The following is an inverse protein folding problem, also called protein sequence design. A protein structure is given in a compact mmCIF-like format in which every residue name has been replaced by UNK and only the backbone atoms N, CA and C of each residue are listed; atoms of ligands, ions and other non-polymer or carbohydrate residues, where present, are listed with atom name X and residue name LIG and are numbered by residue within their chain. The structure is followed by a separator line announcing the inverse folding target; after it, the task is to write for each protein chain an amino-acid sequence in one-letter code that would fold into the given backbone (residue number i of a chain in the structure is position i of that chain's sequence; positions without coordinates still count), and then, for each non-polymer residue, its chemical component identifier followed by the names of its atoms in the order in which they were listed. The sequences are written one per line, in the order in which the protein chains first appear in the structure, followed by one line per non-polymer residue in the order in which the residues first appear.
data_IF_597360009885
#
_entry.id   IF_597360009885
#
_cell.length_a   1.000
_cell.length_b   1.000
_cell.length_c   1.000
_cell.angle_alpha   90.00
_cell.angle_beta   90.00
_cell.angle_gamma   90.00
#
_symmetry.space_group_name_H-M   'P 1'
#
loop_
_entity.id
_entity.type
_entity.pdbx_description
1 polymer ?
#
# COMPACT_ATOMS: atom_id res chain seq x y z
N UNK A 1 8.91 8.33 22.38
CA UNK A 1 7.48 9.20 22.21
C UNK A 1 7.02 7.38 21.68
N UNK A 2 5.80 7.21 22.27
CA UNK A 2 4.78 5.99 21.17
C UNK A 2 4.61 6.45 20.14
N UNK A 3 4.26 5.60 19.65
CA UNK A 3 4.13 5.73 17.83
C UNK A 3 2.62 5.89 18.01
N UNK A 4 2.41 7.33 17.25
CA UNK A 4 1.20 7.99 17.24
C UNK A 4 0.08 6.89 16.46
N UNK A 5 0.57 6.29 15.05
CA UNK A 5 -0.28 5.43 14.67
C UNK A 5 -1.11 4.96 15.65
N UNK A 6 -0.52 3.94 16.65
CA UNK A 6 -0.80 2.82 17.23
C UNK A 6 -1.83 3.49 18.42
N UNK A 7 -1.09 4.60 19.03
CA UNK A 7 -1.99 5.85 20.00
C UNK A 7 -3.48 6.02 19.70
N UNK A 8 -3.36 6.73 18.30
CA UNK A 8 -4.81 7.08 17.93
C UNK A 8 -5.30 6.13 16.96
N UNK A 9 -5.19 4.46 17.19
CA UNK A 9 -6.04 3.70 16.44
C UNK A 9 -7.39 3.96 16.99
N UNK A 10 -7.99 3.83 15.90
CA UNK A 10 -9.56 3.42 16.09
C UNK A 10 -9.69 2.40 17.15
N UNK A 11 -10.52 2.79 18.37
CA UNK A 11 -11.07 1.77 19.17
C UNK A 11 -12.28 1.19 18.51
N UNK A 12 -13.43 1.90 18.02
CA UNK A 12 -14.57 1.48 17.62
C UNK A 12 -14.87 2.02 16.34
N UNK A 13 -16.04 1.48 15.37
CA UNK A 13 -16.31 1.72 14.29
C UNK A 13 -16.06 2.66 14.30
N UNK A 14 -17.09 3.57 15.06
CA UNK A 14 -17.54 5.47 15.16
C UNK A 14 -16.39 5.94 14.58
N UNK A 15 -14.92 5.56 15.25
CA UNK A 15 -14.00 6.70 15.42
C UNK A 15 -13.00 6.07 14.30
N UNK A 16 -13.30 5.12 13.32
CA UNK A 16 -12.93 5.59 11.99
C UNK A 16 -13.46 6.21 11.34
N UNK A 17 -12.02 6.82 9.99
CA UNK A 17 -12.59 8.06 9.36
C UNK A 17 -13.33 7.69 7.95
N UNK A 18 -13.74 8.25 7.56
CA UNK A 18 -14.51 7.87 6.51
C UNK A 18 -14.65 6.99 5.97
N UNK A 19 -15.49 5.87 4.94
CA UNK A 19 -16.14 5.16 4.79
C UNK A 19 -17.39 4.67 5.55
N UNK A 20 -18.07 5.97 5.06
CA UNK A 20 -19.40 5.39 5.99
C UNK A 20 -20.69 3.92 5.66
N UNK A 21 -20.23 3.91 4.08
CA UNK A 21 -21.07 3.15 3.54
C UNK A 21 -20.36 1.87 4.00
N UNK A 22 -18.90 1.12 4.16
CA UNK A 22 -18.27 0.44 4.32
C UNK A 22 -18.46 0.16 5.59
N UNK A 23 -18.81 0.53 6.43
CA UNK A 23 -18.36 0.71 8.11
C UNK A 23 -20.31 -0.13 8.06
N UNK A 24 -21.11 0.71 7.68
CA UNK A 24 -22.64 0.16 7.87
C UNK A 24 -22.50 -0.71 7.72
N UNK A 25 -22.04 -1.24 6.20
CA UNK A 25 -21.75 -2.75 5.34
C UNK A 25 -20.85 -3.73 6.25
N UNK A 26 -20.37 -3.19 7.00
CA UNK A 26 -19.82 -4.42 8.01
C UNK A 26 -19.96 -4.59 8.77
N UNK A 27 -20.75 -3.41 9.92
CA UNK A 27 -21.76 -3.56 11.23
C UNK A 27 -23.21 -4.83 10.77
N UNK A 28 -23.45 -4.14 9.51
CA UNK A 28 -24.79 -5.56 9.28
C UNK A 28 -24.05 -6.95 9.15
N UNK A 29 -23.32 -7.19 8.20
CA UNK A 29 -22.25 -8.52 8.21
C UNK A 29 -22.20 -9.05 9.73
N UNK A 30 -21.64 -8.69 10.45
CA UNK A 30 -21.14 -8.62 11.96
C UNK A 30 -22.35 -8.96 12.60
N UNK A 31 -23.84 -8.29 12.53
CA UNK A 31 -24.73 -8.31 13.41
C UNK A 31 -25.28 -9.79 12.80
N UNK A 32 -25.38 -10.10 11.76
CA UNK A 32 -25.90 -11.59 10.87
C UNK A 32 -25.02 -12.68 12.27
N UNK A 33 -24.03 -12.11 12.61
CA UNK A 33 -23.20 -13.65 13.35
C UNK A 33 -23.77 -13.46 14.57
N UNK A 34 -24.53 -12.72 15.25
CA UNK A 34 -25.53 -12.94 16.68
C UNK A 34 -26.18 -13.63 16.70
N UNK A 35 -27.09 -13.90 15.28
CA UNK A 35 -28.40 -14.13 14.65
C UNK A 35 -27.99 -15.78 14.02
N UNK A 36 -26.50 -16.43 14.07
CA UNK A 36 -26.06 -17.91 13.28
C UNK A 36 -25.15 -17.21 12.58
N UNK A 37 -24.69 -18.58 11.93
CA UNK A 37 -23.79 -18.41 10.47
C UNK A 37 -24.13 -18.06 9.60
N UNK A 38 -23.83 -16.55 8.88
CA UNK A 38 -24.26 -16.33 7.61
C UNK A 38 -23.77 -16.91 6.83
N UNK A 39 -24.55 -17.00 5.51
CA UNK A 39 -24.08 -17.38 3.91
C UNK A 39 -22.64 -16.75 3.46
N UNK A 40 -22.11 -15.64 3.78
CA UNK A 40 -21.03 -15.15 3.70
C UNK A 40 -20.59 -15.18 4.80
N UNK A 41 -19.63 -16.19 4.89
CA UNK A 41 -19.03 -16.39 6.60
C UNK A 41 -17.59 -15.92 6.53
N UNK A 42 -17.33 -14.86 5.20
CA UNK A 42 -16.04 -14.21 5.05
C UNK A 42 -16.46 -12.87 4.15
N UNK A 43 -15.31 -11.95 4.59
CA UNK A 43 -15.84 -10.74 3.87
C UNK A 43 -13.63 -10.29 3.17
N UNK A 44 -14.33 -9.76 2.27
CA UNK A 44 -13.22 -9.13 1.52
C UNK A 44 -12.75 -7.29 1.73
N UNK A 45 -12.29 -6.69 2.36
CA UNK A 45 -12.09 -5.19 3.13
C UNK A 45 -11.29 -5.12 1.33
N UNK A 46 -11.33 -3.98 0.53
CA UNK A 46 -10.46 -3.85 -0.50
C UNK A 46 -10.48 -2.60 -0.71
N UNK A 47 -9.00 -1.53 -0.56
CA UNK A 47 -8.69 -0.46 -1.46
C UNK A 47 -7.70 -0.47 -0.78
N UNK A 48 -6.75 0.89 -1.13
CA UNK A 48 -5.14 1.58 -1.20
C UNK A 48 -5.21 1.30 0.53
N UNK A 49 -3.52 1.33 0.95
CA UNK A 49 -3.15 1.06 1.52
C UNK A 49 -3.23 2.43 2.57
N UNK A 50 -3.28 2.42 3.85
CA UNK A 50 -3.96 3.59 4.84
C UNK A 50 -4.87 3.94 5.21
N UNK A 51 -6.23 3.27 4.07
CA UNK A 51 -7.25 3.80 4.07
C UNK A 51 -8.61 3.10 5.33
N UNK A 52 -7.58 2.43 6.50
CA UNK A 52 -8.15 2.28 7.58
C UNK A 52 -8.89 0.95 7.55
N UNK A 53 -8.86 -0.08 6.48
CA UNK A 53 -9.39 -1.67 6.61
C UNK A 53 -8.90 -1.72 7.74
N UNK A 54 -7.65 -2.32 8.18
CA UNK A 54 -6.86 -2.82 9.67
C UNK A 54 -7.73 -2.58 10.30
N UNK A 55 -7.45 -1.09 10.78
CA UNK A 55 -8.09 -0.48 11.84
C UNK A 55 -9.87 -0.77 11.94
N UNK A 56 -10.50 -0.91 11.08
CA UNK A 56 -11.66 -0.70 11.11
C UNK A 56 -12.12 -2.64 11.63
N UNK A 57 -11.27 -3.86 11.01
CA UNK A 57 -11.27 -4.75 11.36
C UNK A 57 -11.19 -4.93 12.97
N UNK A 58 -10.56 -4.44 13.41
CA UNK A 58 -9.74 -4.16 14.59
C UNK A 58 -10.91 -3.62 15.52
N UNK A 59 -11.54 -2.43 15.19
CA UNK A 59 -12.38 -1.83 15.59
C UNK A 59 -13.99 -2.67 15.47
N UNK A 60 -13.91 -3.39 14.73
CA UNK A 60 -15.10 -4.53 14.85
C UNK A 60 -15.11 -5.53 15.92
N UNK A 61 -14.18 -5.92 15.67
CA UNK A 61 -13.80 -6.99 17.27
C UNK A 61 -14.24 -6.88 18.16
N UNK A 62 -13.80 -5.05 18.75
CA UNK A 62 -14.12 -4.71 19.94
C UNK A 62 -15.66 -4.56 20.56
N UNK A 63 -15.78 -4.12 19.38
CA UNK A 63 -17.35 -3.11 18.96
C UNK A 63 -18.70 -4.10 19.72
N UNK A 64 -18.21 -5.95 19.13
CA UNK A 64 -18.53 -7.05 19.07
C UNK A 64 -18.10 -7.39 20.57
N UNK A 65 -17.20 -7.35 21.06
CA UNK A 65 -16.35 -8.15 21.96
C UNK A 65 -15.78 -9.61 21.39
N UNK A 66 -15.51 -9.50 20.54
CA UNK A 66 -14.50 -10.70 19.36
C UNK A 66 -12.93 -10.72 19.41
N UNK A 67 -12.65 -11.62 19.97
CA UNK A 67 -11.09 -11.71 20.26
C UNK A 67 -10.60 -11.70 18.43
N UNK A 68 -9.78 -10.40 18.45
CA UNK A 68 -9.04 -11.09 17.07
C UNK A 68 -7.93 -11.51 16.98
N UNK A 69 -7.97 -12.21 15.93
CA UNK A 69 -6.36 -12.85 15.64
C UNK A 69 -6.10 -12.68 14.12
N UNK A 70 -4.58 -11.51 14.18
CA UNK A 70 -4.47 -11.09 13.08
C UNK A 70 -3.36 -11.93 12.41
N UNK A 71 -3.57 -12.08 11.31
CA UNK A 71 -2.40 -12.92 10.43
C UNK A 71 -1.84 -12.07 9.14
N UNK A 72 -0.70 -11.61 9.16
CA UNK A 72 -0.28 -10.95 7.94
C UNK A 72 0.38 -12.33 7.26
N UNK A 73 -0.43 -12.50 5.94
CA UNK A 73 -0.10 -13.07 4.60
C UNK A 73 1.49 -13.03 4.18
N UNK A 74 2.07 -12.17 4.41
CA UNK A 74 3.26 -12.18 4.09
C UNK A 74 4.34 -12.32 4.80
N UNK A 75 4.15 -12.65 6.51
CA UNK A 75 5.11 -13.44 7.56
C UNK A 75 4.73 -14.86 7.29
N UNK A 76 3.35 -15.34 6.89
CA UNK A 76 2.92 -16.73 6.82
C UNK A 76 2.97 -17.26 5.89
N UNK A 77 4.46 -16.99 5.20
CA UNK A 77 4.27 -17.88 3.61
C UNK A 77 4.28 -19.46 3.34
N UNK A 78 3.66 -19.70 4.92
CA UNK A 78 3.23 -21.22 4.72
C UNK A 78 2.13 -21.56 4.69
N UNK A 79 1.39 -22.24 3.99
CA UNK A 79 0.30 -22.70 3.51
C UNK A 79 -0.09 -23.49 4.93
N UNK A 80 0.88 -24.45 5.52
CA UNK A 80 0.79 -25.14 6.33
C UNK A 80 0.34 -24.29 7.55
N UNK A 81 0.84 -23.10 8.16
CA UNK A 81 0.86 -22.10 9.11
C UNK A 81 -0.89 -21.85 9.04
N UNK A 82 -0.78 -20.98 8.05
CA UNK A 82 -2.13 -20.57 7.14
C UNK A 82 -3.49 -21.32 7.82
N UNK A 83 -3.15 -22.31 7.36
CA UNK A 83 -4.11 -24.16 7.47
C UNK A 83 -4.48 -23.81 8.91
N UNK A 84 -3.32 -24.02 9.86
CA UNK A 84 -3.15 -24.55 11.44
C UNK A 84 -3.54 -23.07 12.10
N UNK A 85 -3.26 -22.35 11.72
CA UNK A 85 -3.43 -21.05 12.44
C UNK A 85 -5.43 -20.53 12.04
N UNK A 86 -5.52 -20.23 10.89
CA UNK A 86 -6.52 -19.68 10.56
C UNK A 86 -7.92 -21.05 10.81
N UNK A 87 -7.29 -22.26 10.12
CA UNK A 87 -8.51 -23.85 10.57
C UNK A 87 -8.29 -23.60 12.10
N UNK A 88 -7.39 -24.10 12.58
CA UNK A 88 -7.29 -23.93 14.46
C UNK A 88 -8.34 -22.98 15.29
N UNK A 89 -7.83 -21.84 14.48
CA UNK A 89 -8.72 -20.13 14.92
C UNK A 89 -9.87 -20.40 14.45
N UNK A 90 -10.24 -21.20 13.68
CA UNK A 90 -12.09 -21.13 13.31
C UNK A 90 -12.57 -22.16 13.81
N UNK A 91 -12.13 -23.29 14.18
CA UNK A 91 -12.85 -24.35 14.72
C UNK A 91 -12.97 -24.88 16.04
N UNK A 92 -11.43 -23.91 16.98
CA UNK A 92 -11.62 -24.40 18.41
C UNK A 92 -11.99 -23.24 19.22
N UNK A 93 -12.47 -23.35 20.58
CA UNK A 93 -12.73 -22.50 21.52
C UNK A 93 -11.74 -21.95 22.17
N UNK A 94 -12.26 -20.61 22.43
CA UNK A 94 -11.00 -19.87 23.45
C UNK A 94 -11.17 -19.95 24.73
N UNK A 95 -9.89 -19.64 25.24
CA UNK A 95 -10.01 -19.00 26.56
C UNK A 95 -9.85 -17.68 26.62
N UNK A 96 -10.56 -16.72 27.77
CA UNK A 96 -10.21 -15.66 27.68
C UNK A 96 -8.39 -15.22 28.85
N UNK A 97 -7.93 -14.06 28.56
CA UNK A 97 -6.87 -13.85 29.05
C UNK A 97 -6.76 -14.08 30.74
N UNK A 98 -8.23 -14.17 31.52
CA UNK A 98 -8.16 -14.64 32.94
C UNK A 98 -8.39 -16.24 32.73
N UNK A 99 -8.07 -16.89 31.72
CA UNK A 99 -8.69 -17.95 31.75
C UNK A 99 -9.71 -19.29 31.93
N UNK A 100 -10.59 -18.01 31.83
CA UNK A 100 -12.28 -18.31 31.52
C UNK A 100 -12.81 -19.41 30.28
N UNK A 101 -12.95 -20.30 29.99
CA UNK A 101 -13.54 -20.73 28.67
C UNK A 101 -14.70 -20.01 27.95
N UNK A 102 -15.02 -19.49 26.83
CA UNK A 102 -15.83 -18.90 26.08
C UNK A 102 -16.17 -19.89 25.02
N UNK A 103 -17.22 -21.00 24.69
CA UNK A 103 -17.65 -21.27 24.06
C UNK A 103 -18.34 -20.34 22.51
N UNK A 104 -17.99 -20.35 21.62
CA UNK A 104 -18.06 -19.76 20.26
C UNK A 104 -19.62 -19.47 20.22
N UNK A 105 -20.65 -20.68 21.01
CA UNK A 105 -22.37 -20.31 21.35
C UNK A 105 -22.79 -19.27 22.11
N UNK A 106 -21.88 -19.57 23.21
CA UNK A 106 -21.93 -18.42 24.14
C UNK A 106 -21.48 -16.96 23.99
N UNK A 107 -21.72 -16.48 22.71
CA UNK A 107 -20.86 -15.28 22.30
C UNK A 107 -19.46 -14.66 22.00
N UNK A 108 -18.43 -15.60 22.63
CA UNK A 108 -17.13 -15.90 22.58
C UNK A 108 -16.62 -15.71 21.67
N UNK A 109 -17.10 -15.12 20.13
CA UNK A 109 -16.48 -15.46 18.70
C UNK A 109 -14.55 -14.67 18.52
N UNK A 110 -14.35 -15.17 18.05
CA UNK A 110 -13.06 -15.07 17.35
C UNK A 110 -13.05 -14.65 15.92
N UNK A 111 -12.67 -13.39 15.58
CA UNK A 111 -12.57 -12.63 14.40
C UNK A 111 -11.05 -12.98 13.83
N UNK A 112 -10.92 -14.10 12.58
CA UNK A 112 -9.65 -14.15 12.15
C UNK A 112 -9.70 -12.87 11.14
N UNK A 113 -8.46 -12.14 11.18
CA UNK A 113 -7.90 -10.92 10.07
C UNK A 113 -6.66 -11.75 9.39
N UNK A 114 -7.15 -11.77 8.13
CA UNK A 114 -5.99 -12.18 7.16
C UNK A 114 -5.18 -10.83 6.54
N UNK A 115 -4.47 -9.95 6.52
CA UNK A 115 -3.98 -9.09 6.09
C UNK A 115 -2.97 -8.96 4.87
N UNK A 116 -3.08 -8.51 4.06
CA UNK A 116 -2.50 -8.50 2.65
C UNK A 116 -2.59 -9.61 2.08
N UNK A 117 -3.97 -10.20 2.24
CA UNK A 117 -4.25 -11.54 0.99
C UNK A 117 -4.03 -11.45 -0.10
N UNK A 118 -3.71 -10.18 -1.35
CA UNK A 118 -3.74 -10.51 -2.21
C UNK A 118 -2.17 -10.67 -2.39
N UNK A 119 -1.33 -10.86 -1.44
CA UNK A 119 0.01 -11.58 -1.58
C UNK A 119 0.01 -13.04 -1.50
N UNK A 120 -0.89 -14.01 -1.35
CA UNK A 120 -1.20 -15.56 -1.62
C UNK A 120 -0.79 -15.56 -2.87
N UNK A 121 0.16 -17.01 -3.03
CA UNK A 121 0.39 -17.35 -4.38
C UNK A 121 0.23 -18.73 -4.89
N UNK A 122 -0.32 -18.66 -5.98
CA UNK A 122 -0.68 -19.66 -6.46
C UNK A 122 0.75 -20.52 -7.35
N UNK A 123 0.72 -21.79 -7.65
CA UNK A 123 1.71 -22.56 -8.11
C UNK A 123 1.95 -22.35 -8.93
N UNK A 124 3.42 -21.52 -9.55
CA UNK A 124 3.82 -21.32 -10.65
C UNK A 124 3.85 -22.99 -11.42
N UNK A 125 3.15 -22.73 -12.83
CA UNK A 125 2.82 -23.85 -13.10
C UNK A 125 4.91 -24.02 -14.09
N UNK A 126 5.33 -24.71 -13.66
CA UNK A 126 6.76 -25.19 -14.04
C UNK A 126 8.27 -24.42 -14.01
N UNK A 127 8.57 -25.46 -12.42
CA UNK A 127 9.96 -25.05 -12.37
C UNK A 127 10.53 -26.38 -11.88
N UNK A 128 11.24 -27.21 -12.99
CA UNK A 128 12.13 -27.79 -12.97
C UNK A 128 13.11 -28.11 -11.57
N UNK A 129 12.98 -29.49 -10.98
CA UNK A 129 13.77 -30.26 -10.26
C UNK A 129 15.08 -29.32 -9.92
N UNK A 130 15.17 -28.72 -8.35
CA UNK A 130 15.66 -28.66 -7.78
C UNK A 130 15.54 -27.85 -5.56
N UNK A 131 15.71 -28.61 -5.49
CA UNK A 131 15.83 -28.10 -3.80
C UNK A 131 14.62 -27.48 -2.90
N UNK A 132 13.52 -28.29 -2.15
CA UNK A 132 12.83 -28.49 -1.45
C UNK A 132 13.01 -27.21 -0.19
N UNK A 133 12.10 -25.91 -1.19
CA UNK A 133 11.40 -25.35 -0.41
C UNK A 133 9.64 -25.11 -0.29
N UNK A 134 9.37 -26.46 -0.41
CA UNK A 134 7.70 -26.83 -0.37
C UNK A 134 6.63 -25.80 0.20
N UNK A 135 7.42 -24.39 0.78
CA UNK A 135 6.35 -23.71 1.57
C UNK A 135 5.40 -22.69 1.60
N UNK A 136 5.68 -22.38 0.52
CA UNK A 136 4.55 -21.46 -0.49
C UNK A 136 3.50 -21.64 -1.25
N UNK A 137 3.23 -22.75 -1.48
CA UNK A 137 2.16 -23.66 -2.24
C UNK A 137 0.74 -23.82 -1.56
N UNK A 138 -0.04 -22.77 -1.76
CA UNK A 138 -1.69 -22.96 -1.78
C UNK A 138 -1.91 -22.47 -0.64
N UNK A 139 -1.88 -21.42 -0.55
CA UNK A 139 -2.42 -20.38 0.63
C UNK A 139 -3.46 -20.04 0.20
N UNK A 140 -4.15 -19.49 -0.94
CA UNK A 140 -5.51 -19.27 -1.81
C UNK A 140 -6.35 -20.82 -1.35
N UNK A 141 -5.89 -21.96 -1.86
CA UNK A 141 -6.66 -22.99 -1.54
C UNK A 141 -7.33 -23.20 0.08
N UNK A 142 -6.15 -23.11 0.68
CA UNK A 142 -6.27 -23.36 2.21
C UNK A 142 -7.08 -22.53 2.80
N UNK A 143 -7.40 -21.08 2.68
CA UNK A 143 -8.15 -20.08 3.03
C UNK A 143 -9.43 -20.44 2.34
N UNK A 144 -10.00 -21.33 0.79
CA UNK A 144 -11.11 -21.22 0.55
C UNK A 144 -11.60 -22.54 1.07
N UNK A 145 -11.13 -23.75 1.56
CA UNK A 145 -11.18 -24.71 2.28
C UNK A 145 -11.31 -24.01 3.73
N UNK A 146 -10.60 -23.40 4.50
CA UNK A 146 -11.33 -22.67 5.76
C UNK A 146 -12.48 -22.15 5.68
N UNK A 147 -12.79 -20.87 4.71
CA UNK A 147 -14.32 -20.24 4.48
C UNK A 147 -15.38 -20.89 4.07
N UNK A 148 -15.17 -22.09 3.78
CA UNK A 148 -15.98 -23.39 3.84
C UNK A 148 -16.73 -24.04 5.05
N UNK A 149 -15.80 -23.90 5.33
CA UNK A 149 -16.17 -25.03 7.01
C UNK A 149 -16.05 -24.19 8.19
N UNK A 150 -15.87 -22.91 8.23
CA UNK A 150 -15.72 -21.94 9.57
C UNK A 150 -16.95 -21.95 10.13
N UNK A 151 -16.71 -22.03 11.45
CA UNK A 151 -17.79 -20.96 12.36
C UNK A 151 -17.56 -19.94 13.07
N UNK A 152 -16.41 -19.15 12.81
CA UNK A 152 -15.92 -18.06 13.14
C UNK A 152 -15.88 -17.13 12.01
N UNK A 153 -16.09 -15.56 12.29
CA UNK A 153 -16.06 -14.68 11.03
C UNK A 153 -14.62 -14.47 10.66
N UNK A 154 -14.26 -14.59 9.42
CA UNK A 154 -13.38 -14.58 8.71
C UNK A 154 -13.06 -12.71 8.19
N UNK A 155 -12.15 -12.29 8.05
CA UNK A 155 -12.17 -10.54 6.96
C UNK A 155 -10.70 -11.29 6.35
N UNK A 156 -10.63 -10.92 5.02
CA UNK A 156 -9.63 -10.64 4.08
C UNK A 156 -9.57 -9.21 3.68
N UNK A 157 -8.37 -8.84 4.55
CA UNK A 157 -7.76 -7.29 3.78
C UNK A 157 -6.83 -7.48 2.40
N UNK A 158 -7.06 -6.64 1.98
CA UNK A 158 -6.55 -6.37 0.24
C UNK A 158 -6.34 -5.17 0.01
N UNK A 159 -4.99 -4.65 -0.74
CA UNK A 159 -4.78 -3.71 -1.80
C UNK A 159 -5.11 -3.92 -3.11
N UNK A 160 -5.12 -5.22 -3.60
CA UNK A 160 -6.00 -5.47 -4.92
C UNK A 160 -6.49 -6.72 -5.09
N UNK A 161 -7.95 -6.38 -4.64
CA UNK A 161 -9.10 -7.27 -5.57
C UNK A 161 -8.63 -8.46 -6.52
N UNK A 162 -8.37 -7.65 -7.65
CA UNK A 162 -8.18 -8.65 -8.93
C UNK A 162 -6.70 -9.31 -8.57
N UNK A 163 -5.75 -9.17 -7.96
CA UNK A 163 -5.03 -10.33 -7.70
C UNK A 163 -5.45 -11.06 -6.52
N UNK A 164 -6.38 -11.20 -5.68
CA UNK A 164 -6.84 -12.52 -4.94
C UNK A 164 -7.82 -13.32 -5.67
N UNK A 165 -8.74 -12.83 -6.63
CA UNK A 165 -9.51 -13.12 -7.33
C UNK A 165 -8.93 -13.91 -8.69
N UNK A 166 -7.48 -13.72 -8.59
CA UNK A 166 -6.91 -14.15 -10.35
C UNK A 166 -7.26 -15.62 -9.97
N UNK A 167 -7.16 -16.44 -10.99
CA UNK A 167 -7.20 -17.79 -10.75
C UNK A 167 -8.26 -18.82 -9.73
N UNK A 168 -7.66 -19.35 -9.20
CA UNK A 168 -8.10 -20.48 -8.12
C UNK A 168 -8.78 -19.54 -6.98
N UNK A 169 -8.72 -17.92 -6.80
CA UNK A 169 -9.25 -17.07 -6.25
C UNK A 169 -10.79 -16.88 -6.56
N UNK A 170 -10.74 -17.15 -7.69
CA UNK A 170 -12.61 -17.03 -8.61
C UNK A 170 -13.46 -17.54 -7.41
N UNK A 171 -13.42 -18.39 -6.62
CA UNK A 171 -14.31 -18.77 -5.99
C UNK A 171 -14.70 -18.47 -4.83
N UNK A 172 -13.92 -17.01 -3.86
CA UNK A 172 -14.07 -16.08 -3.73
C UNK A 172 -14.70 -15.33 -3.49
N UNK A 173 -15.31 -14.94 -4.89
CA UNK A 173 -16.47 -13.91 -5.08
C UNK A 173 -17.95 -14.73 -4.58
N UNK A 174 -18.02 -15.34 -4.72
CA UNK A 174 -18.89 -16.34 -4.38
C UNK A 174 -19.30 -17.18 -2.99
N UNK A 175 -18.23 -16.83 -2.37
CA UNK A 175 -18.00 -16.88 -0.70
C UNK A 175 -17.93 -15.74 0.19
N UNK A 176 -17.31 -15.08 -0.34
CA UNK A 176 -17.32 -13.80 0.51
C UNK A 176 -17.79 -12.29 -0.01
N UNK A 177 -18.58 -11.84 0.85
CA UNK A 177 -19.09 -10.46 0.60
C UNK A 177 -17.36 -9.63 0.03
N UNK A 178 -17.54 -8.79 -1.24
CA UNK A 178 -16.90 -7.66 -0.61
C UNK A 178 -17.24 -5.99 -0.48
N UNK A 179 -16.38 -5.51 0.32
CA UNK A 179 -16.61 -4.24 0.87
C UNK A 179 -15.30 -3.12 0.17
N UNK A 180 -15.62 -2.25 -0.14
CA UNK A 180 -14.77 -1.42 -1.04
C UNK A 180 -14.39 -0.19 0.21
N UNK A 181 -13.44 0.31 0.68
CA UNK A 181 -12.98 1.08 0.95
C UNK A 181 -12.08 2.04 0.25
N UNK A 182 -12.34 3.38 0.23
CA UNK A 182 -12.29 4.56 -0.77
C UNK A 182 -11.54 5.48 0.30
N UNK A 183 -10.42 6.19 -0.29
CA UNK A 183 -9.62 7.29 -0.06
C UNK A 183 -10.38 8.20 0.45
N UNK A 184 -10.34 8.20 2.06
CA UNK A 184 -10.94 9.30 2.93
C UNK A 184 -10.84 10.69 2.50
N UNK A 185 -11.37 11.67 2.60
CA UNK A 185 -11.24 12.94 2.21
C UNK A 185 -10.24 14.12 3.11
N UNK A 186 -9.55 14.78 2.30
CA UNK A 186 -8.11 15.34 2.92
C UNK A 186 -9.21 16.40 4.41
N UNK A 187 -10.51 16.86 4.18
CA UNK A 187 -11.43 17.59 5.25
C UNK A 187 -11.01 16.54 6.29
N UNK A 188 -11.73 14.92 6.21
CA UNK A 188 -11.98 14.36 7.25
C UNK A 188 -10.55 13.90 7.99
N UNK A 189 -9.14 13.66 7.31
CA UNK A 189 -8.14 13.74 7.57
C UNK A 189 -7.69 15.26 8.76
N UNK A 190 -7.98 16.19 8.32
CA UNK A 190 -7.89 17.35 8.80
C UNK A 190 -8.11 17.73 9.95
N UNK A 191 -9.74 17.12 10.16
CA UNK A 191 -10.34 17.08 11.50
C UNK A 191 -9.48 15.94 12.64
N UNK A 192 -9.00 14.50 11.96
CA UNK A 192 -8.49 13.76 13.06
C UNK A 192 -6.77 14.75 13.25
N UNK A 193 -6.61 14.95 11.92
CA UNK A 193 -5.31 15.59 12.82
C UNK A 193 -5.49 16.84 13.44
N UNK A 194 -6.53 17.67 13.45
CA UNK A 194 -6.51 18.96 14.34
C UNK A 194 -6.45 18.35 16.52
N UNK A 195 -7.50 17.03 16.16
CA UNK A 195 -8.11 15.99 16.89
C UNK A 195 -6.78 15.60 17.90
N UNK A 196 -5.98 15.18 17.07
CA UNK A 196 -4.60 14.59 17.45
C UNK A 196 -3.63 15.63 18.52
N UNK A 197 -3.76 16.84 17.31
CA UNK A 197 -3.10 18.25 18.33
C UNK A 197 -3.62 18.72 19.33
N UNK A 198 -5.10 18.72 19.51
CA UNK A 198 -5.70 19.14 20.67
C UNK A 198 -5.28 18.04 21.93
N UNK A 199 -5.70 16.79 22.02
CA UNK A 199 -5.05 15.53 23.16
C UNK A 199 -3.49 15.48 23.26
N UNK A 200 -2.62 15.66 22.13
CA UNK A 200 -1.16 16.11 22.78
C UNK A 200 -1.14 17.41 22.93
N UNK A 201 -1.41 18.54 23.11
CA UNK A 201 -0.87 20.04 23.66
C UNK A 201 0.11 20.75 22.26
N UNK A 202 -0.45 20.25 21.50
CA UNK A 202 0.77 20.79 20.64
C UNK A 202 -0.06 21.62 19.72
N UNK A 203 0.47 23.04 19.48
CA UNK A 203 -0.19 24.16 18.75
C UNK A 203 0.59 24.61 17.37
N UNK A 204 -0.43 24.01 16.50
CA UNK A 204 0.08 24.00 14.76
C UNK A 204 -1.13 24.90 14.04
N UNK A 205 -0.47 25.34 13.25
CA UNK A 205 -0.71 26.44 12.56
C UNK A 205 -1.93 25.66 11.45
N UNK A 206 -3.04 25.94 11.27
CA UNK A 206 -4.40 25.38 10.37
C UNK A 206 -3.67 25.23 8.73
N UNK A 207 -3.11 25.54 8.47
CA UNK A 207 -2.11 25.67 6.91
C UNK A 207 -1.00 24.54 7.48
N UNK A 208 -0.60 23.87 8.32
CA UNK A 208 0.46 22.90 8.30
C UNK A 208 -0.37 22.10 8.36
N UNK A 209 -1.40 22.21 8.75
CA UNK A 209 -2.59 20.37 9.57
C UNK A 209 -2.64 20.56 7.76
N UNK A 210 -3.62 21.65 7.24
CA UNK A 210 -4.53 21.24 5.79
C UNK A 210 -3.07 20.79 4.64
N UNK A 211 -1.82 21.21 4.80
CA UNK A 211 -1.19 20.96 3.80
C UNK A 211 -0.98 19.34 3.87
N UNK A 212 -0.60 18.92 5.42
CA UNK A 212 -0.16 17.39 5.89
C UNK A 212 -1.34 16.60 5.33
N UNK A 213 -2.73 16.84 5.40
CA UNK A 213 -4.33 16.75 5.10
C UNK A 213 -4.19 16.40 3.57
N UNK A 214 -4.00 17.43 2.42
CA UNK A 214 -3.36 17.12 1.03
C UNK A 214 -2.79 16.47 0.55
N UNK A 215 -1.11 16.56 1.61
CA UNK A 215 -0.17 15.83 0.21
C UNK A 215 -0.41 14.26 0.92
N UNK A 216 -0.54 13.70 2.04
CA UNK A 216 -1.09 12.20 2.14
C UNK A 216 -2.19 11.65 1.02
N UNK A 217 -2.39 12.25 0.63
CA UNK A 217 -3.33 11.64 -0.56
C UNK A 217 -4.20 10.58 -0.32
N UNK A 218 -4.64 10.62 0.82
CA UNK A 218 -5.89 9.64 1.78
C UNK A 218 -4.91 8.78 2.88
N UNK A 219 -3.76 8.67 2.81
CA UNK A 219 -3.30 8.07 3.74
C UNK A 219 -3.09 8.13 4.56
N UNK A 220 -4.24 7.90 6.00
CA UNK A 220 -4.46 8.42 7.13
C UNK A 220 -3.57 8.02 7.86
N UNK A 221 -2.46 7.06 7.72
CA UNK A 221 -1.50 6.47 8.57
C UNK A 221 -0.20 7.65 8.30
N UNK A 222 0.01 7.99 7.10
CA UNK A 222 0.87 8.83 6.18
C UNK A 222 0.67 9.92 6.79
N UNK A 223 -0.10 10.73 7.17
CA UNK A 223 -0.58 11.90 7.47
C UNK A 223 -0.35 12.10 9.25
N UNK A 224 -0.65 11.27 9.94
CA UNK A 224 -0.30 10.58 11.53
C UNK A 224 1.24 10.63 11.73
N UNK A 225 1.68 9.82 10.73
CA UNK A 225 3.48 9.82 10.90
C UNK A 225 4.06 11.43 10.60
N UNK A 226 3.94 12.08 9.63
CA UNK A 226 4.46 13.50 9.17
C UNK A 226 4.15 14.04 10.50
N UNK A 227 3.01 14.37 10.81
CA UNK A 227 2.34 15.35 11.99
C UNK A 227 3.33 15.02 13.21
N UNK A 228 3.32 13.27 13.72
CA UNK A 228 4.47 13.20 14.61
C UNK A 228 5.77 14.02 14.67
N UNK A 229 6.08 13.64 13.68
CA UNK A 229 7.67 13.59 12.50
C UNK A 229 7.83 15.60 12.87
N UNK A 230 7.03 16.29 12.68
CA UNK A 230 6.93 17.47 12.79
C UNK A 230 6.76 18.06 14.48
N UNK A 231 6.55 17.22 15.15
CA UNK A 231 5.90 17.55 16.31
C UNK A 231 7.02 16.62 17.42
N UNK A 232 8.22 15.86 17.09
CA UNK A 232 9.30 15.52 17.62
C UNK A 232 10.19 16.67 18.06
N UNK A 233 10.21 17.95 17.51
CA UNK A 233 11.23 18.90 18.63
C UNK A 233 11.36 19.97 18.88
N UNK A 234 9.67 20.79 18.63
CA UNK A 234 8.87 21.99 18.69
C UNK A 234 7.61 21.95 19.00
N UNK A 235 7.15 22.94 19.99
CA UNK A 235 5.89 23.11 20.87
C UNK A 235 5.55 24.34 19.81
N UNK A 236 6.12 24.72 18.96
CA UNK A 236 5.45 25.52 17.96
C UNK A 236 5.39 25.61 16.64
N UNK A 237 4.54 24.73 15.80
CA UNK A 237 4.70 24.19 14.38
C UNK A 237 4.23 25.38 13.27
N UNK A 238 5.17 26.12 12.60
CA UNK A 238 4.36 27.11 11.69
C UNK A 238 4.89 26.62 10.67
N UNK A 239 4.65 27.68 9.56
CA UNK A 239 4.99 27.13 8.05
C UNK A 239 5.67 26.80 7.62
N UNK A 240 7.19 27.28 7.91
CA UNK A 240 8.47 27.34 8.01
C UNK A 240 8.78 25.89 7.95
N UNK A 241 7.83 24.80 9.26
CA UNK A 241 8.39 23.50 9.27
C UNK A 241 7.43 23.26 8.10
N UNK A 242 7.27 23.31 7.34
CA UNK A 242 6.61 22.14 6.13
C UNK A 242 8.11 22.30 4.96
N UNK A 243 8.79 23.00 5.21
CA UNK A 243 10.17 22.85 4.90
C UNK A 243 10.77 20.96 4.97
N UNK A 244 10.63 21.08 5.60
CA UNK A 244 11.36 19.25 6.66
C UNK A 244 10.25 18.37 6.18
N UNK A 245 8.65 18.86 5.54
CA UNK A 245 8.41 17.56 5.34
C UNK A 245 8.35 17.61 3.59
N UNK A 246 8.86 18.80 3.12
CA UNK A 246 9.06 18.53 1.63
C UNK A 246 10.54 17.41 0.80
N UNK A 247 11.08 17.25 2.55
CA UNK A 247 12.05 15.87 1.96
C UNK A 247 11.37 14.48 2.27
N UNK A 248 10.10 14.41 1.89
CA UNK A 248 9.46 13.51 2.48
C UNK A 248 8.49 12.92 1.48
N UNK A 249 8.35 14.10 -0.15
CA UNK A 249 7.60 13.59 -0.52
C UNK A 249 7.95 12.68 -1.31
N UNK A 250 7.09 11.23 -1.25
CA UNK A 250 7.44 10.06 -1.40
C UNK A 250 6.78 9.77 -3.00
N UNK A 251 6.08 10.89 -3.64
CA UNK A 251 5.67 10.53 -4.76
C UNK A 251 5.92 12.45 -5.56
N UNK A 252 7.06 12.29 -5.94
CA UNK A 252 7.37 13.30 -7.63
C UNK A 252 7.00 12.54 -8.00
N UNK A 253 5.44 13.34 -8.95
CA UNK A 253 4.97 12.98 -10.25
C UNK A 253 6.01 12.50 -10.95
N UNK A 254 5.98 11.33 -11.80
CA UNK A 254 6.85 11.19 -12.64
C UNK A 254 7.12 12.53 -13.66
N UNK A 255 6.47 13.14 -14.10
CA UNK A 255 6.06 14.31 -14.83
C UNK A 255 6.74 14.83 -14.07
N UNK A 256 6.93 15.67 -12.91
CA UNK A 256 8.38 16.46 -12.05
C UNK A 256 9.56 15.53 -12.11
N UNK A 257 9.24 14.64 -12.07
CA UNK A 257 11.07 13.78 -12.83
C UNK A 257 11.56 14.27 -14.07
N UNK A 258 10.32 14.20 -15.29
CA UNK A 258 10.97 14.41 -16.53
C UNK A 258 11.13 15.51 -16.88
N UNK A 259 10.24 16.59 -16.21
CA UNK A 259 10.39 17.85 -16.47
C UNK A 259 12.26 18.08 -16.07
N UNK A 260 12.49 17.65 -14.80
CA UNK A 260 14.16 17.97 -14.27
C UNK A 260 14.87 17.31 -15.38
N UNK A 261 14.60 16.13 -15.61
CA UNK A 261 15.41 15.25 -16.78
C UNK A 261 15.71 16.19 -17.80
N UNK A 262 14.01 16.66 -18.33
CA UNK A 262 14.56 17.59 -20.24
C UNK A 262 14.33 19.20 -19.81
N UNK A 263 14.52 19.78 -18.35
CA UNK A 263 14.92 21.20 -18.43
C UNK A 263 16.30 21.54 -18.05
N UNK A 264 16.78 20.75 -17.27
CA UNK A 264 18.02 21.25 -16.51
C UNK A 264 19.06 20.17 -17.07
N UNK A 265 20.10 20.64 -16.57
CA UNK A 265 21.67 20.13 -16.92
C UNK A 265 21.80 19.60 -15.54
N UNK A 266 21.60 20.15 -14.28
CA UNK A 266 22.58 19.77 -13.31
C UNK A 266 22.13 18.36 -12.55
N UNK A 267 23.20 17.64 -13.04
CA UNK A 267 23.41 16.06 -12.57
C UNK A 267 22.65 15.86 -11.02
N UNK A 268 23.51 16.56 -10.13
CA UNK A 268 22.94 16.35 -8.53
C UNK A 268 21.02 16.61 -8.59
N UNK A 269 20.45 17.65 -8.87
CA UNK A 269 18.94 18.01 -9.11
C UNK A 269 18.41 16.44 -9.63
N UNK A 270 18.88 16.20 -10.40
CA UNK A 270 18.13 15.02 -11.35
C UNK A 270 18.34 13.95 -10.89
N UNK A 271 19.38 13.64 -10.33
CA UNK A 271 19.80 12.20 -8.84
C UNK A 271 18.43 12.59 -8.13
N UNK A 272 18.49 13.76 -6.94
CA UNK A 272 17.35 13.43 -6.04
C UNK A 272 16.41 13.56 -6.61
N UNK A 273 15.66 14.10 -7.76
CA UNK A 273 14.42 13.97 -8.42
C UNK A 273 14.42 12.62 -8.40
N UNK A 274 14.59 12.24 -9.21
CA UNK A 274 14.52 10.26 -9.63
C UNK A 274 14.73 9.62 -8.66
N UNK A 275 15.73 9.67 -7.25
CA UNK A 275 15.90 9.03 -5.95
C UNK A 275 14.49 9.10 -5.18
N UNK A 276 13.89 9.54 -5.41
CA UNK A 276 13.14 10.38 -4.63
C UNK A 276 11.66 9.58 -5.51
N UNK A 277 11.72 9.25 -6.61
CA UNK A 277 10.73 8.78 -7.55
C UNK A 277 10.24 7.27 -7.01
N UNK A 278 8.97 6.74 -6.63
CA UNK A 278 9.18 4.99 -6.21
C UNK A 278 8.86 5.05 -7.44
N UNK A 279 9.44 4.73 -8.59
CA UNK A 279 8.90 3.80 -10.00
C UNK A 279 10.59 3.01 -10.43
N UNK A 280 10.12 1.97 -11.13
CA UNK A 280 10.99 0.77 -11.50
C UNK A 280 11.48 1.69 -12.09
N UNK A 281 12.77 1.45 -12.71
CA UNK A 281 13.91 2.39 -13.34
C UNK A 281 13.59 1.37 -15.32
N UNK A 282 12.52 0.46 -15.35
CA UNK A 282 12.21 0.09 -16.62
C UNK A 282 11.24 0.92 -16.81
N UNK A 283 9.78 1.25 -15.92
CA UNK A 283 8.99 2.37 -16.21
C UNK A 283 10.15 3.35 -16.76
N UNK A 284 10.50 4.29 -15.69
CA UNK A 284 11.37 5.37 -16.15
C UNK A 284 11.81 5.54 -17.55
N UNK A 285 12.65 4.40 -18.11
CA UNK A 285 13.02 4.26 -19.24
C UNK A 285 11.90 4.43 -20.41
N UNK A 286 10.65 3.81 -20.26
CA UNK A 286 9.62 3.88 -21.14
C UNK A 286 8.85 5.26 -21.24
N UNK A 287 8.70 6.12 -20.03
CA UNK A 287 8.46 7.29 -20.17
C UNK A 287 9.22 8.12 -21.03
N UNK A 288 10.78 8.05 -20.35
CA UNK A 288 11.95 8.68 -21.36
C UNK A 288 11.73 8.96 -22.77
N UNK A 289 11.83 7.47 -23.15
CA UNK A 289 11.81 6.54 -24.69
C UNK A 289 10.60 7.62 -25.47
N UNK A 290 9.36 8.18 -24.99
CA UNK A 290 8.10 8.05 -25.33
C UNK A 290 8.42 9.53 -25.67
N UNK A 291 8.27 10.70 -24.99
CA UNK A 291 8.83 11.33 -24.22
C UNK A 291 10.13 12.58 -25.24
N UNK A 292 11.10 11.91 -25.24
CA UNK A 292 12.84 12.30 -26.07
C UNK A 292 12.61 13.06 -27.43
N UNK A 293 11.58 12.14 -28.39
CA UNK A 293 11.54 12.85 -29.64
C UNK A 293 10.70 13.84 -29.92
N UNK A 294 9.64 13.96 -28.66
CA UNK A 294 8.77 15.60 -28.70
C UNK A 294 9.36 16.94 -28.07
N UNK A 295 10.33 16.21 -27.19
CA UNK A 295 11.36 17.71 -26.65
C UNK A 295 12.46 17.72 -27.36
N UNK A 296 13.00 17.12 -27.94
CA UNK A 296 14.19 17.20 -28.18
C UNK A 296 14.80 17.37 -29.96
N UNK A 297 13.93 18.67 -30.52
CA UNK A 297 13.73 18.42 -31.61
C UNK A 297 15.42 18.59 -32.40
N UNK A 298 16.29 19.31 -32.19
CA UNK A 298 17.58 18.86 -32.87
C UNK A 298 17.96 17.59 -32.64
N UNK A 299 17.96 17.02 -34.43
CA UNK A 299 18.36 15.64 -34.41
C UNK A 299 19.63 14.95 -33.68
N UNK A 300 20.76 15.91 -33.49
CA UNK A 300 22.34 15.86 -32.99
C UNK A 300 21.75 15.46 -31.36
N UNK A 301 20.96 16.40 -30.83
CA UNK A 301 20.79 16.16 -29.33
C UNK A 301 19.72 14.84 -29.17
N UNK A 302 19.00 14.86 -30.00
CA UNK A 302 17.86 13.46 -30.20
C UNK A 302 18.80 12.34 -29.91
N UNK A 303 20.00 12.47 -31.42
CA UNK A 303 20.46 10.91 -31.36
C UNK A 303 21.37 10.35 -29.88
N UNK A 304 22.25 11.58 -29.13
CA UNK A 304 22.66 11.09 -28.31
C UNK A 304 22.19 11.22 -27.16
N UNK A 305 20.67 11.83 -26.84
CA UNK A 305 19.73 11.32 -26.10
C UNK A 305 19.54 9.73 -26.60
N UNK A 306 19.04 9.03 -27.49
CA UNK A 306 18.88 8.04 -27.40
C UNK A 306 20.20 6.74 -27.48
N UNK A 307 21.13 7.35 -27.48
CA UNK A 307 22.38 7.09 -27.66
C UNK A 307 23.00 6.37 -25.74
N UNK A 308 22.49 7.64 -24.87
CA UNK A 308 22.19 7.37 -23.34
C UNK A 308 21.43 5.99 -22.99
N UNK A 309 20.15 6.16 -23.60
CA UNK A 309 18.63 5.53 -23.41
C UNK A 309 19.17 4.10 -23.53
N UNK A 310 19.97 3.76 -25.09
CA UNK A 310 20.55 2.47 -25.66
C UNK A 310 21.30 1.99 -24.29
N UNK A 311 22.49 2.80 -23.85
CA UNK A 311 23.15 2.34 -23.01
C UNK A 311 22.61 1.86 -21.69
N UNK A 312 21.98 2.68 -21.53
CA UNK A 312 20.85 2.23 -20.01
C UNK A 312 20.09 0.86 -20.00
N UNK A 313 19.69 0.73 -21.29
CA UNK A 313 18.69 -0.03 -21.48
C UNK A 313 19.50 -1.69 -21.49
N UNK A 314 20.78 -1.27 -21.59
CA UNK A 314 21.73 -2.88 -21.60
C UNK A 314 22.05 -3.09 -20.31
N UNK A 315 22.26 -2.36 -19.46
CA UNK A 315 22.91 -2.13 -18.37
C UNK A 315 21.21 -2.62 -17.32
N UNK A 316 20.33 -2.29 -17.60
CA UNK A 316 18.83 -2.80 -17.41
C UNK A 316 18.73 -4.08 -17.32
N UNK A 317 18.85 -4.43 -18.21
CA UNK A 317 19.25 -6.08 -18.93
C UNK A 317 20.29 -6.97 -18.40
N UNK A 318 20.92 -6.49 -18.37
CA UNK A 318 22.49 -7.44 -17.59
C UNK A 318 22.31 -7.35 -15.82
N UNK A 319 21.25 -6.33 -15.38
CA UNK A 319 20.91 -6.67 -13.78
C UNK A 319 19.92 -7.61 -13.54
N UNK A 320 19.00 -7.82 -14.56
CA UNK A 320 18.31 -8.95 -14.74
C UNK A 320 18.61 -10.25 -14.83
N UNK A 321 20.01 -10.40 -15.71
CA UNK A 321 20.48 -11.77 -16.25
C UNK A 321 21.35 -12.02 -15.32
N UNK A 322 22.31 -10.91 -14.10
CA UNK A 322 23.03 -11.42 -13.67
C UNK A 322 22.59 -11.21 -12.11
N UNK A 323 21.72 -11.09 -11.81
CA UNK A 323 21.11 -10.37 -10.32
C UNK A 323 22.07 -9.26 -9.99
N UNK A 324 22.63 -8.41 -10.39
CA UNK A 324 23.41 -7.55 -9.59
C UNK A 324 23.09 -6.26 -9.86
N UNK A 325 21.94 -6.11 -9.05
CA UNK A 325 21.33 -4.58 -8.42
C UNK A 325 22.37 -3.31 -8.80
N UNK A 326 23.72 -3.75 -8.54
CA UNK A 326 24.55 -2.06 -8.16
C UNK A 326 24.52 -1.65 -10.09
N UNK A 327 24.25 -2.50 -10.63
CA UNK A 327 24.38 -1.88 -11.98
C UNK A 327 22.73 -1.05 -12.65
N UNK A 328 21.91 -0.71 -11.81
CA UNK A 328 21.05 -0.11 -11.36
C UNK A 328 21.27 1.48 -11.29
N UNK A 329 22.07 1.62 -10.15
CA UNK A 329 22.69 3.03 -10.70
C UNK A 329 23.56 3.55 -11.75
N UNK A 330 24.18 2.71 -12.24
CA UNK A 330 25.04 3.04 -13.87
C UNK A 330 23.58 3.59 -14.75
N UNK A 331 22.67 2.57 -15.01
CA UNK A 331 21.29 2.59 -15.50
C UNK A 331 21.38 4.06 -15.26
N UNK A 332 20.26 4.39 -14.27
CA UNK A 332 19.66 5.61 -13.83
C UNK A 332 20.28 6.57 -13.96
N UNK A 333 21.89 6.30 -13.76
CA UNK A 333 22.94 7.93 -14.20
C UNK A 333 22.84 8.06 -15.80
N UNK A 334 23.14 7.36 -16.72
CA UNK A 334 22.87 6.67 -17.63
C UNK A 334 21.60 7.44 -18.88
N UNK A 335 20.56 7.05 -17.77
CA UNK A 335 18.98 7.29 -18.66
C UNK A 335 18.97 8.84 -18.10
N UNK A 336 18.90 9.12 -16.87
CA UNK A 336 18.40 10.38 -16.71
C UNK A 336 19.82 11.75 -16.62
N UNK A 337 20.93 11.08 -16.36
CA UNK A 337 21.97 12.42 -16.49
C UNK A 337 22.24 12.34 -17.94
N UNK A 338 22.69 10.76 -18.64
CA UNK A 338 22.77 11.05 -20.03
C UNK A 338 22.03 11.82 -21.31
N UNK A 339 21.13 11.73 -21.11
CA UNK A 339 20.04 12.40 -21.40
C UNK A 339 19.69 14.01 -21.80
N UNK A 340 19.73 14.11 -20.05
CA UNK A 340 19.78 15.43 -19.83
C UNK A 340 21.18 16.50 -19.93
N UNK A 341 22.01 16.02 -20.17
CA UNK A 341 23.63 16.62 -20.92
C UNK A 341 23.82 16.37 -22.52
N UNK A 342 22.98 15.73 -22.90
CA UNK A 342 22.57 15.54 -24.50
C UNK A 342 21.93 17.41 -25.18
N UNK A 343 21.24 17.41 -24.59
CA UNK A 343 20.67 18.28 -25.16
C UNK A 343 21.78 19.88 -25.40
N UNK A 344 22.06 20.16 -26.59
CA UNK A 344 22.79 21.34 -26.52
C UNK A 344 21.48 22.79 -26.61
N UNK A 345 20.16 22.71 -26.65
CA UNK A 345 19.21 23.55 -26.71
C UNK A 345 18.52 23.99 -25.92
N UNK A 346 17.77 24.96 -25.21
CA UNK A 346 16.63 24.72 -24.44
C UNK A 346 15.42 24.69 -25.07
N UNK A 347 14.81 23.09 -24.94
CA UNK A 347 13.63 23.18 -25.76
C UNK A 347 12.29 23.70 -24.73
N UNK A 348 10.99 24.45 -25.44
CA UNK A 348 9.55 25.14 -24.64
C UNK A 348 8.97 23.85 -24.37
N UNK A 349 9.06 22.93 -24.44
CA UNK A 349 8.19 21.76 -24.40
C UNK A 349 7.69 21.66 -23.23
N UNK A 350 6.33 21.92 -22.27
CA UNK A 350 5.76 21.29 -20.88
C UNK A 350 5.18 20.29 -20.76
N UNK A 351 4.32 19.75 -21.89
CA UNK A 351 3.42 18.65 -21.70
C UNK A 351 4.39 17.02 -22.40
N UNK A 352 4.16 16.08 -21.03
CA UNK A 352 4.11 14.82 -21.36
C UNK A 352 3.61 13.99 -21.31
N UNK A 353 3.82 12.90 -22.72
CA UNK A 353 2.82 11.87 -22.64
C UNK A 353 2.64 10.22 -21.99
N UNK A 354 1.93 9.84 -21.49
CA UNK A 354 1.54 8.76 -21.32
C UNK A 354 2.40 7.07 -22.39
N UNK A 355 3.08 6.70 -21.78
CA UNK A 355 3.93 5.31 -23.20
C UNK A 355 2.95 5.09 -23.40
N UNK A 356 2.86 5.10 -24.84
CA UNK A 356 1.78 4.19 -25.47
C UNK A 356 1.72 2.85 -24.94
N UNK A 357 2.99 1.81 -24.76
CA UNK A 357 3.38 0.68 -24.78
C UNK A 357 2.80 -0.24 -23.66
N UNK A 358 1.80 0.82 -22.75
CA UNK A 358 1.41 0.69 -21.65
C UNK A 358 -0.09 1.05 -21.52
N UNK A 359 -0.49 0.92 -22.83
CA UNK A 359 -1.78 1.41 -22.84
C UNK A 359 -2.42 0.16 -23.25
N UNK A 360 -1.76 -1.09 -23.72
CA UNK A 360 -2.71 -1.67 -24.00
C UNK A 360 -3.16 -3.08 -23.08
#
# INVERSE_FOLDING_TARGET
MGDWTEKYRPKTLDEVIGNERALIELRKWAGIWNKGIPKNRAVILSGKPGNGKTSAALALAKDYGWTAIELNTSDARNATKIKSVATYGALNESFTDDGRFISSLDGGRKLIILDEADNLYERPERISNSNKDLSDYGGKKAIIETIKITNQPIILIVNDYYSLIKGSGEILKKLCKLIRFYTPYSSQIFTLLKHICLNEEINVDQKVLKSIADRCKGDVRSAINDLQSISADRNLIDSKSLGVLGYRDREKDIFTALREIFKTKNIITIRESVTHLDADPNLVILWLNENLPKEYLDTNDLIKGYEALSKADIFLGRTRRKQNYSLWSYACDLMNGGVAVAKTHNYPNDSYNFPSWLRG
#
